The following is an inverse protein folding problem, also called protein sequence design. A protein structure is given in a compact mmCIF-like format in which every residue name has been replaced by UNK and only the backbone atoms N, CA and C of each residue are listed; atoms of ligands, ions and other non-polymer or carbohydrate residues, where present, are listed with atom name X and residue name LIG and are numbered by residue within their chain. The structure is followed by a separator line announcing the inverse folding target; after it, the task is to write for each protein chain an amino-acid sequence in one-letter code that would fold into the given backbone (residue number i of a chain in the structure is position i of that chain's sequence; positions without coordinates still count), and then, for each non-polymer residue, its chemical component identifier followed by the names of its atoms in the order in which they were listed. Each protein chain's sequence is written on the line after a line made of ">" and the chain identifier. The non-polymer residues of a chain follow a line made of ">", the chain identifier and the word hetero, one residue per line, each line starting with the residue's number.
data_IF_314995775004
#
_entry.id   IF_314995775004
#
_cell.length_a   1.000
_cell.length_b   1.000
_cell.length_c   1.000
_cell.angle_alpha   90.00
_cell.angle_beta   90.00
_cell.angle_gamma   90.00
#
_symmetry.space_group_name_H-M   'P 1'
#
loop_
_entity.id
_entity.type
_entity.pdbx_description
1 polymer ?
#
# COMPACT_ATOMS: atom_id res chain seq x y z
N UNK A 1 26.50 12.89 -14.49
CA UNK A 1 25.76 11.88 -14.37
C UNK A 1 25.88 10.86 -14.55
N UNK A 2 25.82 10.10 -13.63
CA UNK A 2 26.16 8.22 -13.22
C UNK A 2 25.26 8.23 -14.12
N UNK A 3 25.19 7.26 -15.25
CA UNK A 3 24.53 6.50 -16.12
C UNK A 3 23.52 5.21 -15.52
N UNK A 4 22.20 5.51 -15.23
CA UNK A 4 21.17 4.10 -14.76
C UNK A 4 20.27 4.65 -13.71
N UNK A 5 20.24 5.74 -12.79
CA UNK A 5 19.36 5.75 -12.08
C UNK A 5 19.02 7.70 -11.45
N UNK A 6 17.81 7.40 -10.83
CA UNK A 6 17.06 8.94 -10.87
C UNK A 6 17.60 9.94 -10.15
N UNK A 7 18.17 9.52 -9.28
CA UNK A 7 19.32 10.40 -8.32
C UNK A 7 20.70 10.47 -8.59
N UNK A 8 21.10 11.36 -8.58
CA UNK A 8 22.76 11.80 -8.42
C UNK A 8 23.74 10.86 -7.27
N UNK A 9 24.72 10.19 -7.23
CA UNK A 9 25.85 9.95 -6.22
C UNK A 9 26.35 10.95 -5.87
N UNK A 10 26.64 11.14 -4.38
CA UNK A 10 27.79 11.85 -3.71
C UNK A 10 28.84 11.37 -3.86
N UNK A 11 30.01 12.18 -3.87
CA UNK A 11 31.80 11.79 -4.20
C UNK A 11 31.56 10.61 -3.68
N UNK A 12 32.77 9.31 -4.49
CA UNK A 12 32.53 8.45 -3.86
C UNK A 12 31.26 7.27 -3.47
N UNK A 13 30.50 7.47 -3.49
CA UNK A 13 29.38 7.01 -2.85
C UNK A 13 29.02 6.21 -4.11
N UNK A 14 28.85 4.69 -3.22
CA UNK A 14 28.76 3.28 -3.78
C UNK A 14 27.41 2.69 -3.99
N UNK A 15 26.63 1.65 -4.44
CA UNK A 15 25.68 1.25 -3.94
C UNK A 15 26.13 0.12 -3.79
N UNK A 16 25.69 -0.06 -2.45
CA UNK A 16 25.71 -1.98 -1.90
C UNK A 16 24.51 -2.65 -2.37
N UNK A 17 23.28 -2.36 -2.28
CA UNK A 17 22.44 -3.27 -2.39
C UNK A 17 21.17 -1.88 -2.92
N UNK A 18 20.98 -3.05 -4.16
CA UNK A 18 19.56 -3.14 -4.72
C UNK A 18 18.65 -3.46 -4.76
N UNK A 19 16.70 -2.96 -4.03
CA UNK A 19 16.29 -3.67 -3.79
C UNK A 19 14.88 -3.27 -4.36
N UNK A 20 13.90 -4.51 -5.00
CA UNK A 20 12.65 -3.99 -4.62
C UNK A 20 11.42 -4.77 -3.54
N UNK A 21 10.15 -4.32 -3.76
CA UNK A 21 9.42 -5.07 -2.92
C UNK A 21 8.97 -6.06 -3.27
N UNK A 22 9.03 -7.12 -2.05
CA UNK A 22 8.13 -8.75 -2.55
C UNK A 22 6.62 -8.29 -3.25
N UNK A 23 5.90 -9.15 -3.73
CA UNK A 23 4.55 -8.88 -4.48
C UNK A 23 3.82 -9.40 -2.97
N UNK A 24 4.34 -10.31 -2.31
CA UNK A 24 3.22 -10.51 -0.87
C UNK A 24 3.27 -9.21 0.10
N UNK A 25 3.90 -8.84 -0.27
CA UNK A 25 4.17 -7.46 0.15
C UNK A 25 2.58 -6.65 0.27
N UNK A 26 2.50 -6.50 -1.31
CA UNK A 26 1.37 -6.07 -1.68
C UNK A 26 -0.06 -6.89 -1.72
N UNK A 27 -0.19 -7.96 -0.83
CA UNK A 27 -1.06 -8.79 -0.64
C UNK A 27 -2.41 -8.75 -0.53
N UNK A 28 -2.83 -7.13 0.31
CA UNK A 28 -3.85 -7.07 0.69
C UNK A 28 -4.68 -5.74 -0.75
N UNK A 29 -3.95 -5.16 -1.33
CA UNK A 29 -4.29 -4.99 -2.44
C UNK A 29 -4.93 -5.70 -3.67
N UNK A 30 -4.13 -6.89 -3.77
CA UNK A 30 -4.21 -8.22 -4.86
C UNK A 30 -5.48 -8.45 -3.68
N UNK A 31 -5.90 -8.78 -2.86
CA UNK A 31 -7.28 -9.35 -2.04
C UNK A 31 -8.16 -8.72 -2.16
N UNK A 32 -8.23 -7.56 -1.79
CA UNK A 32 -8.85 -6.51 -2.62
C UNK A 32 -9.80 -6.74 -3.92
N UNK A 33 -8.95 -6.16 -4.32
CA UNK A 33 -9.35 -6.38 -5.95
C UNK A 33 -9.71 -7.95 -6.18
N UNK A 34 -9.16 -9.01 -5.80
CA UNK A 34 -9.59 -10.58 -6.28
C UNK A 34 -10.92 -10.38 -5.80
N UNK A 35 -11.64 -9.92 -4.74
CA UNK A 35 -12.73 -9.80 -3.81
C UNK A 35 -13.95 -8.97 -4.66
N UNK A 36 -13.40 -7.96 -5.46
CA UNK A 36 -13.92 -7.25 -6.61
C UNK A 36 -14.46 -8.50 -7.25
N UNK A 37 -13.67 -9.37 -8.21
CA UNK A 37 -13.65 -10.16 -9.21
C UNK A 37 -14.43 -11.03 -8.41
N UNK A 38 -14.49 -11.48 -7.10
CA UNK A 38 -15.72 -12.70 -6.78
C UNK A 38 -16.89 -11.88 -6.58
N UNK A 39 -17.32 -10.87 -5.98
CA UNK A 39 -18.19 -10.12 -6.07
C UNK A 39 -18.98 -9.62 -7.51
N UNK A 40 -18.35 -9.48 -8.86
CA UNK A 40 -18.86 -9.61 -9.76
C UNK A 40 -19.27 -10.68 -10.11
N UNK A 41 -18.48 -12.50 -9.88
CA UNK A 41 -19.22 -13.50 -10.52
C UNK A 41 -20.46 -14.03 -9.86
N UNK A 42 -20.60 -13.22 -8.77
CA UNK A 42 -21.76 -13.68 -7.40
C UNK A 42 -22.44 -13.11 -8.19
N UNK A 43 -22.44 -12.04 -8.82
CA UNK A 43 -23.63 -11.05 -9.02
C UNK A 43 -24.24 -11.35 -10.29
N UNK A 44 -23.30 -11.35 -11.35
CA UNK A 44 -23.23 -12.84 -12.23
C UNK A 44 -24.56 -13.54 -12.59
N UNK A 45 -24.15 -14.74 -11.81
CA UNK A 45 -24.34 -15.69 -11.16
C UNK A 45 -25.85 -15.30 -10.73
N UNK A 46 -26.22 -14.82 -9.81
CA UNK A 46 -27.44 -14.32 -9.44
C UNK A 46 -28.20 -13.80 -10.24
N UNK A 47 -27.42 -12.62 -11.26
CA UNK A 47 -28.32 -12.44 -12.07
C UNK A 47 -29.17 -13.36 -13.56
N UNK A 48 -28.11 -14.37 -13.67
CA UNK A 48 -28.87 -16.00 -14.31
C UNK A 48 -29.41 -16.29 -13.77
N UNK A 49 -29.50 -16.89 -12.59
CA UNK A 49 -30.63 -17.03 -11.86
C UNK A 49 -31.87 -16.79 -11.74
N UNK A 50 -31.79 -15.10 -11.35
CA UNK A 50 -33.35 -14.28 -11.35
C UNK A 50 -33.73 -14.75 -12.61
N UNK A 51 -32.98 -14.18 -13.84
CA UNK A 51 -33.78 -14.67 -15.00
C UNK A 51 -34.08 -15.60 -15.42
N UNK A 52 -33.59 -16.56 -15.25
CA UNK A 52 -33.91 -18.14 -15.86
C UNK A 52 -35.28 -17.96 -14.89
N UNK A 53 -35.49 -17.58 -13.28
CA UNK A 53 -36.68 -17.60 -12.55
C UNK A 53 -37.78 -16.64 -13.02
N UNK A 54 -37.60 -15.39 -13.77
CA UNK A 54 -38.44 -14.66 -13.79
C UNK A 54 -39.04 -15.41 -15.47
N UNK A 55 -38.70 -16.04 -16.36
CA UNK A 55 -39.00 -16.85 -17.40
C UNK A 55 -39.31 -17.93 -17.39
N UNK A 56 -39.74 -18.97 -15.65
CA UNK A 56 -40.31 -20.32 -15.52
C UNK A 56 -41.16 -19.97 -14.88
N UNK A 57 -41.58 -18.51 -13.74
CA UNK A 57 -42.62 -18.57 -13.02
C UNK A 57 -43.35 -16.94 -13.10
N UNK A 58 -44.24 -16.97 -14.06
CA UNK A 58 -45.48 -16.12 -14.67
C UNK A 58 -45.85 -15.14 -13.09
N UNK A 59 -45.74 -15.85 -11.89
CA UNK A 59 -46.21 -15.34 -10.68
C UNK A 59 -45.40 -14.23 -9.93
N UNK A 60 -43.93 -14.88 -10.10
CA UNK A 60 -42.70 -13.81 -9.83
C UNK A 60 -42.82 -12.68 -10.68
N UNK A 61 -42.94 -12.63 -11.78
CA UNK A 61 -42.96 -11.63 -12.61
C UNK A 61 -43.50 -10.29 -12.35
N UNK A 62 -45.36 -10.87 -11.91
CA UNK A 62 -46.26 -10.48 -11.81
C UNK A 62 -45.99 -9.36 -10.08
N UNK A 63 -45.82 -10.23 -9.55
CA UNK A 63 -45.23 -9.62 -8.32
C UNK A 63 -44.30 -8.66 -8.25
N UNK A 64 -42.98 -8.77 -9.16
CA UNK A 64 -41.99 -7.84 -9.21
C UNK A 64 -42.58 -6.76 -10.08
N UNK A 65 -43.68 -6.95 -10.43
CA UNK A 65 -44.43 -5.52 -11.65
C UNK A 65 -44.96 -4.94 -10.41
N UNK A 66 -45.81 -5.98 -9.23
CA UNK A 66 -46.67 -4.73 -8.64
C UNK A 66 -45.67 -4.00 -7.74
N UNK A 67 -44.56 -4.53 -7.54
CA UNK A 67 -43.87 -3.90 -6.47
C UNK A 67 -42.98 -2.09 -7.26
N UNK A 68 -42.21 -2.68 -8.36
CA UNK A 68 -41.76 -2.07 -8.99
C UNK A 68 -42.08 -1.43 -10.40
N UNK A 69 -43.47 -1.63 -10.54
CA UNK A 69 -43.98 -1.14 -11.88
C UNK A 69 -44.57 0.04 -12.05
N UNK A 70 -44.33 1.01 -10.44
CA UNK A 70 -44.91 1.98 -10.72
C UNK A 70 -44.20 3.48 -10.98
N UNK A 71 -42.94 2.80 -11.63
CA UNK A 71 -41.93 3.65 -12.13
C UNK A 71 -42.32 3.68 -13.55
N UNK A 72 -42.45 4.85 -14.63
CA UNK A 72 -42.87 5.14 -15.92
C UNK A 72 -41.31 4.84 -16.41
N UNK A 73 -41.68 3.96 -17.57
CA UNK A 73 -40.23 3.73 -18.39
C UNK A 73 -39.10 2.99 -17.85
N UNK A 74 -39.39 2.33 -17.21
CA UNK A 74 -38.40 1.27 -16.68
C UNK A 74 -38.74 0.28 -16.68
N UNK A 75 -37.89 -0.94 -17.11
CA UNK A 75 -38.66 -2.58 -17.05
C UNK A 75 -38.51 -2.79 -15.28
N UNK A 76 -39.73 -3.42 -14.59
CA UNK A 76 -39.47 -3.66 -12.84
C UNK A 76 -38.27 -5.19 -12.97
N UNK A 77 -37.76 -5.39 -13.88
CA UNK A 77 -36.41 -6.50 -14.10
C UNK A 77 -35.69 -6.07 -13.85
N UNK A 78 -35.00 -4.64 -14.49
CA UNK A 78 -34.16 -3.77 -14.51
C UNK A 78 -33.75 -3.35 -12.97
N UNK A 79 -34.82 -2.52 -12.37
CA UNK A 79 -34.96 -2.09 -11.16
C UNK A 79 -34.93 -2.95 -10.30
N UNK A 80 -35.38 -4.55 -10.41
CA UNK A 80 -35.49 -5.45 -9.57
C UNK A 80 -33.22 -5.40 -9.25
N UNK A 81 -33.39 -5.98 -10.51
CA UNK A 81 -31.93 -5.50 -10.37
C UNK A 81 -30.77 -4.76 -10.11
N UNK A 82 -31.21 -3.49 -10.21
CA UNK A 82 -30.27 -2.34 -10.07
C UNK A 82 -30.27 -2.15 -8.39
N UNK A 83 -31.38 -2.25 -7.80
CA UNK A 83 -31.91 -2.36 -6.13
C UNK A 83 -31.23 -3.73 -6.06
N UNK A 84 -30.68 -5.00 -5.72
CA UNK A 84 -30.12 -5.72 -5.45
C UNK A 84 -28.74 -5.90 -5.63
N UNK A 85 -27.96 -4.83 -6.89
CA UNK A 85 -27.16 -4.85 -6.87
C UNK A 85 -26.11 -3.55 -6.14
N UNK A 86 -27.01 -2.36 -6.10
CA UNK A 86 -26.69 -1.71 -4.73
C UNK A 86 -26.64 -2.26 -3.48
N UNK A 87 -28.03 -3.24 -3.32
CA UNK A 87 -27.32 -3.75 -1.83
C UNK A 87 -26.82 -4.69 -1.76
N UNK A 88 -26.19 -5.54 -2.47
CA UNK A 88 -25.17 -6.22 -2.46
C UNK A 88 -23.80 -5.43 -2.19
N UNK A 89 -23.18 -4.23 -3.30
CA UNK A 89 -22.43 -3.26 -3.35
C UNK A 89 -21.88 -2.71 -1.90
N UNK A 90 -22.86 -2.10 -1.27
CA UNK A 90 -23.06 -1.59 0.04
C UNK A 90 -22.80 -2.22 1.37
N UNK A 91 -23.66 -3.34 1.05
CA UNK A 91 -23.69 -4.65 1.98
C UNK A 91 -21.75 -5.23 2.07
N UNK A 92 -21.04 -5.32 1.09
CA UNK A 92 -20.02 -5.66 0.91
C UNK A 92 -19.42 -4.55 1.33
N UNK A 93 -19.70 -2.90 0.81
CA UNK A 93 -18.23 -2.14 1.32
C UNK A 93 -18.65 -1.84 2.89
N UNK A 94 -19.77 -2.19 3.77
CA UNK A 94 -19.97 -1.99 5.02
C UNK A 94 -19.15 -3.00 5.93
N UNK A 95 -19.21 -3.97 5.17
CA UNK A 95 -18.50 -5.21 5.36
C UNK A 95 -16.70 -5.61 5.54
N UNK A 96 -15.98 -4.83 4.69
CA UNK A 96 -14.62 -4.67 4.14
C UNK A 96 -14.19 -3.72 4.92
N UNK A 97 -15.32 -2.55 4.76
CA UNK A 97 -14.67 -1.01 5.50
C UNK A 97 -14.67 -0.91 7.18
N UNK A 98 -15.87 -2.26 7.61
CA UNK A 98 -15.36 -2.29 9.33
C UNK A 98 -14.21 -3.80 9.19
N UNK A 99 -13.63 -4.17 8.73
CA UNK A 99 -12.47 -5.26 8.42
C UNK A 99 -11.47 -4.62 8.05
N UNK A 100 -11.40 -3.50 7.65
CA UNK A 100 -10.35 -2.71 7.33
C UNK A 100 -9.99 -1.48 8.04
N UNK A 101 -10.69 -0.87 8.99
CA UNK A 101 -10.76 -0.03 9.73
C UNK A 101 -10.45 1.29 8.68
N UNK A 102 -11.02 1.43 7.42
CA UNK A 102 -11.11 2.65 6.23
C UNK A 102 -12.37 2.78 5.87
N UNK A 103 -12.78 4.39 5.42
CA UNK A 103 -14.49 4.03 5.09
C UNK A 103 -14.21 3.83 3.35
N UNK A 104 -12.57 4.09 2.87
CA UNK A 104 -12.70 3.85 1.57
C UNK A 104 -13.27 3.32 0.69
N UNK A 105 -13.16 1.82 1.47
CA UNK A 105 -13.69 0.80 0.70
C UNK A 105 -15.41 0.85 0.39
N UNK A 106 -15.92 1.48 1.47
CA UNK A 106 -17.31 2.15 1.18
C UNK A 106 -17.44 2.92 0.04
N UNK A 107 -16.84 3.92 -0.38
CA UNK A 107 -16.78 4.81 -1.05
C UNK A 107 -16.26 4.49 -2.34
N UNK A 108 -15.30 4.03 -2.53
CA UNK A 108 -15.32 3.01 -3.54
C UNK A 108 -16.31 2.04 -4.49
N UNK A 109 -16.89 1.38 -3.29
CA UNK A 109 -18.67 0.97 -4.29
C UNK A 109 -19.25 1.21 -4.41
N UNK A 110 -19.32 2.68 -3.46
CA UNK A 110 -20.58 3.63 -3.76
C UNK A 110 -20.67 4.37 -5.22
N UNK A 111 -19.09 4.76 -5.15
CA UNK A 111 -18.96 5.03 -6.81
C UNK A 111 -18.87 3.98 -7.84
N UNK A 112 -18.78 3.56 -8.13
CA UNK A 112 -18.49 2.24 -9.09
C UNK A 112 -20.26 1.90 -9.00
N UNK A 113 -20.62 1.84 -8.03
CA UNK A 113 -22.51 1.51 -8.11
C UNK A 113 -22.94 2.88 -8.89
N UNK A 114 -22.61 3.65 -8.56
CA UNK A 114 -23.34 5.23 -9.17
C UNK A 114 -22.49 5.00 -10.45
N UNK A 115 -21.38 4.80 -10.83
CA UNK A 115 -20.94 4.75 -12.72
C UNK A 115 -21.61 3.51 -13.44
N UNK A 116 -21.95 2.56 -12.56
CA UNK A 116 -22.58 1.38 -13.35
C UNK A 116 -24.21 1.76 -13.71
N UNK A 117 -24.94 2.20 -12.63
CA UNK A 117 -26.07 3.06 -12.85
C UNK A 117 -26.13 4.00 -14.14
N UNK A 118 -25.17 5.01 -14.27
CA UNK A 118 -25.17 6.27 -15.24
C UNK A 118 -24.61 5.52 -16.42
N UNK A 119 -24.12 4.40 -16.86
CA UNK A 119 -24.10 4.08 -17.86
C UNK A 119 -25.10 2.89 -18.64
N UNK A 120 -25.17 2.58 -17.29
CA UNK A 120 -26.93 1.43 -17.76
C UNK A 120 -28.18 2.66 -18.41
N UNK A 121 -28.34 3.63 -17.58
CA UNK A 121 -29.18 4.65 -17.96
C UNK A 121 -28.86 5.46 -19.61
N UNK A 122 -27.52 5.85 -19.58
CA UNK A 122 -26.89 6.80 -20.63
C UNK A 122 -26.62 6.15 -21.67
N UNK A 123 -26.10 5.12 -21.75
CA UNK A 123 -25.01 4.39 -23.32
C UNK A 123 -26.80 4.33 -24.05
N UNK A 124 -26.20 4.62 -25.02
CA UNK A 124 -26.64 4.16 -26.04
C UNK A 124 -26.49 2.97 -26.38
N UNK A 125 -26.56 1.41 -26.02
CA UNK A 125 -26.04 0.03 -26.48
C UNK A 125 -25.34 0.29 -28.06
N UNK A 126 -24.75 0.06 -28.70
CA UNK A 126 -24.34 0.57 -29.49
C UNK A 126 -24.59 -0.91 -30.49
N UNK A 127 -25.55 -0.92 -31.27
CA UNK A 127 -26.05 -2.73 -31.79
C UNK A 127 -25.19 -3.73 -32.03
N UNK A 128 -23.82 -3.31 -32.23
CA UNK A 128 -22.94 -4.06 -32.04
C UNK A 128 -22.28 -5.03 -30.62
N UNK A 129 -22.81 -4.87 -29.57
CA UNK A 129 -23.26 -5.44 -28.09
C UNK A 129 -24.21 -6.20 -28.42
N UNK A 130 -25.31 -6.56 -29.04
CA UNK A 130 -26.72 -6.79 -28.67
C UNK A 130 -26.54 -8.09 -28.34
N UNK A 131 -25.15 -8.68 -27.98
CA UNK A 131 -25.25 -10.13 -27.37
C UNK A 131 -25.25 -10.09 -25.86
N UNK A 132 -25.23 -8.66 -25.20
CA UNK A 132 -25.26 -8.22 -23.74
C UNK A 132 -26.79 -7.72 -23.46
N UNK A 133 -27.24 -8.25 -22.63
CA UNK A 133 -28.63 -7.94 -21.85
C UNK A 133 -27.75 -6.44 -21.18
N UNK A 134 -28.67 -5.74 -21.25
CA UNK A 134 -28.30 -4.14 -21.22
C UNK A 134 -27.74 -4.19 -19.28
N UNK A 135 -29.06 -4.75 -18.63
CA UNK A 135 -28.66 -4.77 -16.78
C UNK A 135 -27.32 -5.64 -16.61
N UNK A 136 -26.65 -6.42 -17.50
CA UNK A 136 -25.35 -6.72 -17.46
C UNK A 136 -23.92 -5.89 -17.09
N UNK A 137 -24.32 -4.54 -17.60
CA UNK A 137 -22.99 -3.86 -18.05
C UNK A 137 -22.37 -2.84 -16.51
N UNK A 138 -23.30 -3.13 -15.71
CA UNK A 138 -22.39 -2.71 -14.54
C UNK A 138 -21.95 -3.44 -13.86
N UNK A 139 -22.15 -5.12 -14.03
CA UNK A 139 -20.80 -6.34 -13.63
C UNK A 139 -19.96 -6.29 -14.48
N UNK A 140 -20.23 -5.62 -15.83
CA UNK A 140 -18.88 -6.20 -16.75
C UNK A 140 -17.87 -4.53 -16.17
N UNK A 141 -18.25 -3.72 -15.83
CA UNK A 141 -17.76 -2.23 -15.61
C UNK A 141 -17.49 -2.88 -14.14
N UNK A 142 -17.84 -3.24 -13.37
CA UNK A 142 -17.20 -4.03 -12.15
C UNK A 142 -15.80 -5.05 -11.94
N UNK A 143 -16.11 -6.34 -13.29
CA UNK A 143 -14.95 -7.05 -13.46
C UNK A 143 -13.88 -5.75 -14.03
N UNK A 144 -14.12 -5.16 -15.28
CA UNK A 144 -13.03 -4.12 -15.78
C UNK A 144 -12.36 -3.31 -14.29
N UNK A 145 -13.01 -2.65 -13.74
CA UNK A 145 -12.45 -2.09 -12.11
C UNK A 145 -11.73 -3.04 -11.07
N UNK A 146 -11.91 -4.00 -11.62
CA UNK A 146 -11.62 -4.91 -10.35
C UNK A 146 -9.94 -5.66 -11.49
N UNK A 147 -9.99 -5.73 -12.35
CA UNK A 147 -8.82 -5.94 -12.99
C UNK A 147 -8.10 -4.71 -13.63
N UNK A 148 -8.23 -3.65 -13.54
CA UNK A 148 -7.81 -1.96 -13.21
C UNK A 148 -7.13 -2.50 -11.97
N UNK A 149 -7.87 -2.66 -11.00
CA UNK A 149 -7.32 -2.38 -9.49
C UNK A 149 -5.84 -3.21 -9.41
N UNK A 150 -6.05 -4.84 -9.96
CA UNK A 150 -5.09 -5.36 -10.45
C UNK A 150 -3.58 -5.54 -10.75
N UNK A 151 -4.07 -4.78 -11.98
CA UNK A 151 -2.79 -4.04 -12.77
C UNK A 151 -2.14 -2.80 -12.28
N UNK A 152 -2.91 -1.83 -11.37
CA UNK A 152 -2.70 -0.75 -10.85
C UNK A 152 -1.52 -1.36 -9.90
N UNK A 153 -2.22 -2.14 -8.98
CA UNK A 153 -1.24 -2.83 -8.07
C UNK A 153 0.12 -3.00 -8.29
N UNK A 154 0.35 -4.00 -9.48
CA UNK A 154 1.64 -4.31 -9.88
C UNK A 154 2.19 -3.08 -10.31
N UNK A 155 1.72 -2.41 -10.88
CA UNK A 155 2.43 -0.96 -11.43
C UNK A 155 2.77 -0.37 -9.88
N UNK A 156 1.88 -0.08 -9.02
CA UNK A 156 2.22 0.73 -7.84
C UNK A 156 3.67 -0.30 -7.18
N UNK A 157 3.55 -1.19 -6.53
CA UNK A 157 4.42 -2.09 -5.86
C UNK A 157 6.11 -1.87 -7.49
N UNK A 158 5.76 -2.19 -8.58
CA UNK A 158 6.92 -2.21 -9.80
C UNK A 158 7.05 -0.64 -9.53
N UNK A 159 6.65 0.38 -8.73
CA UNK A 159 7.22 1.97 -8.76
C UNK A 159 7.76 2.19 -7.49
N UNK A 160 8.21 1.04 -6.26
CA UNK A 160 9.03 1.41 -5.16
C UNK A 160 10.60 0.31 -5.47
N UNK A 161 11.03 1.22 -5.36
CA UNK A 161 12.78 0.75 -5.29
C UNK A 161 13.33 1.81 -4.69
N UNK A 162 14.22 0.38 -4.17
CA UNK A 162 15.12 1.20 -2.61
C UNK A 162 16.76 0.68 -3.11
N UNK A 163 17.43 1.87 -2.43
CA UNK A 163 19.22 1.68 -2.80
C UNK A 163 19.34 1.75 -1.49
N UNK A 164 20.28 0.81 -1.07
CA UNK A 164 21.69 0.92 0.07
C UNK A 164 22.47 1.80 -0.80
N UNK A 165 23.21 2.76 0.02
CA UNK A 165 24.68 3.13 -0.23
C UNK A 165 25.46 2.65 0.91
N UNK A 166 26.94 3.20 0.34
CA UNK A 166 27.18 3.50 2.04
C UNK A 166 27.61 4.77 2.83
N UNK A 167 26.92 5.81 2.50
CA UNK A 167 26.22 6.81 3.24
C UNK A 167 24.88 7.05 3.44
N UNK A 168 23.89 6.31 2.89
CA UNK A 168 22.55 6.54 2.84
C UNK A 168 21.53 5.50 2.66
N UNK A 169 20.28 5.40 2.67
CA UNK A 169 19.52 4.51 2.40
C UNK A 169 18.68 6.19 1.49
N UNK A 170 18.39 5.30 0.00
CA UNK A 170 17.53 5.88 -0.85
C UNK A 170 16.72 5.37 -1.22
N UNK A 171 15.51 5.94 -1.02
CA UNK A 171 13.68 5.71 -1.11
C UNK A 171 13.41 5.81 -2.39
N UNK A 172 12.84 5.45 -3.61
CA UNK A 172 11.98 5.67 -4.37
C UNK A 172 10.70 5.57 -4.92
N UNK A 173 10.20 6.01 -5.24
CA UNK A 173 8.75 5.94 -5.72
C UNK A 173 8.22 6.36 -6.76
N UNK A 174 7.93 5.59 -7.83
CA UNK A 174 8.06 6.09 -9.21
C UNK A 174 6.19 5.63 -9.36
N UNK A 175 4.71 6.38 -9.54
CA UNK A 175 3.80 5.91 -9.61
C UNK A 175 3.32 7.18 -10.54
N UNK A 176 2.43 7.91 -9.83
CA UNK A 176 1.56 8.96 -10.79
C UNK A 176 2.59 10.28 -11.08
N UNK A 177 3.50 10.40 -9.31
CA UNK A 177 4.59 11.16 -9.50
C UNK A 177 5.40 10.53 -9.13
N UNK A 178 7.01 11.33 -8.80
CA UNK A 178 8.32 11.01 -8.38
C UNK A 178 8.64 11.13 -7.06
N UNK A 179 8.98 10.80 -6.18
CA UNK A 179 9.33 11.12 -4.47
C UNK A 179 10.32 10.23 -4.74
N UNK A 180 11.54 11.27 -4.50
CA UNK A 180 12.59 10.47 -4.32
C UNK A 180 13.02 11.05 -2.13
N UNK A 181 13.43 10.22 -1.10
CA UNK A 181 13.50 10.56 -0.32
C UNK A 181 15.08 9.91 0.18
N UNK A 182 16.00 10.55 1.17
CA UNK A 182 17.30 9.93 1.48
C UNK A 182 17.53 10.10 3.04
N UNK A 183 17.77 9.24 3.58
CA UNK A 183 18.15 9.43 4.78
C UNK A 183 19.50 8.42 5.14
N UNK A 184 20.81 9.34 5.38
CA UNK A 184 22.25 9.14 6.19
C UNK A 184 21.95 8.31 7.42
N UNK A 185 22.74 7.12 7.44
CA UNK A 185 23.03 6.69 8.49
C UNK A 185 23.23 7.16 9.72
N UNK A 186 23.72 7.95 9.93
CA UNK A 186 24.56 8.81 10.93
C UNK A 186 22.61 9.46 11.98
N UNK A 187 21.73 9.74 11.37
CA UNK A 187 21.03 10.21 11.32
C UNK A 187 19.57 9.22 11.81
N UNK A 188 19.94 8.05 11.20
CA UNK A 188 19.38 7.05 12.00
C UNK A 188 19.41 6.39 13.43
N UNK A 189 18.47 6.57 14.37
CA UNK A 189 18.91 6.08 15.56
C UNK A 189 18.21 4.59 16.17
N UNK A 190 17.04 4.54 15.26
CA UNK A 190 16.69 2.71 15.68
C UNK A 190 16.47 2.38 13.79
N UNK A 191 16.05 1.16 14.53
CA UNK A 191 15.84 0.25 13.26
C UNK A 191 15.00 -1.39 13.28
N UNK A 192 13.28 -0.34 13.80
CA UNK A 192 12.91 -1.40 13.56
C UNK A 192 12.15 -2.28 12.39
N UNK A 193 11.99 -3.56 12.16
CA UNK A 193 11.48 -4.83 11.50
C UNK A 193 10.14 -5.09 11.70
N UNK A 194 9.26 -4.81 10.77
CA UNK A 194 7.83 -5.35 10.88
C UNK A 194 8.08 -6.67 10.12
N UNK A 195 7.43 -7.68 10.25
CA UNK A 195 7.23 -9.19 9.46
C UNK A 195 6.29 -10.22 10.13
N UNK A 196 5.12 -10.28 9.36
CA UNK A 196 3.88 -10.65 9.89
C UNK A 196 3.93 -12.36 9.23
N UNK A 197 3.02 -13.19 9.53
CA UNK A 197 3.04 -14.93 9.63
C UNK A 197 3.68 -15.14 8.26
N UNK A 198 2.96 -14.03 7.44
CA UNK A 198 3.53 -14.82 5.74
C UNK A 198 4.82 -14.01 5.29
N UNK A 199 5.14 -12.75 6.12
CA UNK A 199 6.47 -12.65 5.90
C UNK A 199 7.51 -13.54 6.32
N UNK A 200 7.23 -14.35 7.31
CA UNK A 200 8.29 -15.15 7.74
C UNK A 200 8.49 -16.12 6.63
N UNK A 201 7.01 -16.90 6.16
CA UNK A 201 7.02 -17.75 5.98
C UNK A 201 7.87 -17.72 3.75
N UNK A 202 7.33 -16.80 3.64
CA UNK A 202 8.16 -16.10 2.08
C UNK A 202 9.76 -15.22 2.48
N UNK A 203 9.84 -14.86 3.71
CA UNK A 203 10.69 -14.34 3.94
C UNK A 203 11.01 -12.43 3.49
N UNK A 204 10.07 -11.87 3.54
CA UNK A 204 10.00 -10.48 3.46
C UNK A 204 9.39 -9.78 4.32
N UNK A 205 9.82 -8.80 4.29
CA UNK A 205 9.32 -8.14 5.68
C UNK A 205 9.81 -6.20 5.59
N UNK A 206 9.25 -5.38 6.39
CA UNK A 206 8.97 -4.11 6.12
C UNK A 206 10.17 -3.79 7.46
N UNK A 207 11.29 -2.59 7.30
CA UNK A 207 12.29 -2.76 7.57
C UNK A 207 11.88 -0.65 7.88
N UNK A 208 11.53 -0.47 8.76
CA UNK A 208 11.22 1.38 9.06
C UNK A 208 12.87 1.82 10.20
N UNK A 209 13.35 2.40 9.19
CA UNK A 209 14.53 3.76 10.06
C UNK A 209 13.91 4.65 10.63
N UNK A 210 13.69 4.81 11.87
CA UNK A 210 13.56 5.25 12.77
C UNK A 210 14.84 6.87 12.75
N UNK A 211 14.78 8.51 12.58
CA UNK A 211 15.31 9.16 13.50
C UNK A 211 14.96 10.21 13.97
N UNK A 212 16.09 10.56 15.16
CA UNK A 212 15.60 11.76 16.28
C UNK A 212 14.77 12.63 15.66
N UNK A 213 14.74 12.96 14.85
CA UNK A 213 13.38 14.09 14.17
C UNK A 213 12.04 13.30 13.87
N UNK A 214 11.93 12.54 14.35
CA UNK A 214 10.46 11.17 13.90
C UNK A 214 9.93 10.79 12.90
N UNK A 215 11.06 10.93 11.58
CA UNK A 215 11.59 10.41 10.13
C UNK A 215 10.66 8.81 10.68
N UNK A 216 9.88 8.24 10.04
CA UNK A 216 9.84 6.71 10.35
C UNK A 216 8.54 6.08 11.32
N UNK A 217 8.13 7.19 12.03
CA UNK A 217 6.94 7.47 12.86
C UNK A 217 5.50 8.28 12.26
N UNK A 218 4.75 7.08 12.63
CA UNK A 218 3.74 7.52 11.37
C UNK A 218 3.01 8.95 12.25
N UNK A 219 1.85 9.22 11.74
CA UNK A 219 1.36 10.70 11.55
C UNK A 219 0.97 10.90 13.47
N UNK A 220 0.08 9.62 13.59
CA UNK A 220 -0.17 9.53 14.93
C UNK A 220 0.74 9.64 16.31
N UNK A 221 2.16 8.84 15.74
CA UNK A 221 3.12 8.68 16.74
C UNK A 221 4.30 9.94 16.23
N UNK A 222 4.05 10.73 15.27
CA UNK A 222 5.35 11.78 15.44
C UNK A 222 4.36 12.95 16.42
N UNK A 223 2.85 13.14 15.83
CA UNK A 223 2.28 14.41 16.37
C UNK A 223 2.50 13.72 17.96
N UNK A 224 2.25 12.46 18.70
CA UNK A 224 2.63 12.02 20.44
C UNK A 224 3.92 12.51 20.64
N UNK A 225 5.39 12.22 19.57
CA UNK A 225 6.33 12.47 19.99
C UNK A 225 6.62 14.13 20.13
N UNK A 226 6.50 15.04 18.93
CA UNK A 226 6.16 16.19 19.12
C UNK A 226 5.60 17.07 20.42
N UNK A 227 4.23 16.61 20.74
CA UNK A 227 4.19 16.83 21.51
C UNK A 227 4.62 16.33 23.26
N UNK A 228 5.40 15.19 22.99
CA UNK A 228 6.12 14.90 24.57
C UNK A 228 7.55 15.94 24.62
N UNK A 229 8.32 16.47 23.37
CA UNK A 229 9.04 16.66 23.05
C UNK A 229 9.14 18.41 23.22
N UNK A 230 7.87 19.18 23.09
CA UNK A 230 7.58 20.53 23.04
C UNK A 230 6.85 21.38 24.29
N UNK A 231 6.65 19.77 25.32
CA UNK A 231 5.74 20.02 26.45
C UNK A 231 6.60 20.60 27.78
N UNK A 232 6.46 21.47 27.90
CA UNK A 232 7.18 22.54 29.08
C UNK A 232 6.63 21.75 30.55
N UNK A 233 6.96 20.68 30.76
CA UNK A 233 6.69 19.98 32.35
C UNK A 233 5.34 19.19 32.13
N UNK A 234 6.10 17.65 31.73
CA UNK A 234 5.77 16.49 32.32
C UNK A 234 3.78 16.50 32.07
N UNK A 235 2.71 16.87 31.51
CA UNK A 235 1.61 16.99 31.13
C UNK A 235 1.30 16.28 29.77
N UNK A 236 1.45 14.93 29.53
CA UNK A 236 0.20 14.61 28.53
C UNK A 236 -1.10 14.89 28.32
N UNK A 237 -1.00 16.30 27.19
CA UNK A 237 -2.59 16.38 26.77
C UNK A 237 -2.56 15.51 26.00
N UNK A 238 -3.59 14.33 26.82
CA UNK A 238 -4.41 13.93 26.04
C UNK A 238 -5.16 14.47 24.52
N UNK A 239 -5.05 14.81 23.38
CA UNK A 239 -5.83 15.60 22.59
C UNK A 239 -7.17 14.10 22.36
N UNK A 240 -7.99 15.54 22.84
CA UNK A 240 -9.89 15.08 22.82
C UNK A 240 -10.07 14.73 21.40
N UNK A 241 -10.07 13.32 21.14
CA UNK A 241 -10.58 12.53 19.76
C UNK A 241 -11.69 11.82 20.07
N UNK A 242 -12.48 11.65 20.38
CA UNK A 242 -13.90 10.41 20.48
C UNK A 242 -13.25 9.38 19.68
N UNK A 243 -12.77 8.17 20.26
CA UNK A 243 -12.41 6.84 20.00
C UNK A 243 -10.93 6.21 20.44
N UNK A 244 -11.61 5.35 21.80
CA UNK A 244 -10.18 5.20 22.34
C UNK A 244 -9.93 4.23 21.78
N UNK A 245 -8.20 4.20 22.28
CA UNK A 245 -7.44 3.25 21.84
C UNK A 245 -6.19 3.66 22.49
N UNK A 246 -6.05 2.77 23.71
CA UNK A 246 -4.36 3.38 24.07
C UNK A 246 -3.81 2.07 22.93
N UNK A 247 -3.16 3.02 22.14
CA UNK A 247 -2.28 3.02 21.30
C UNK A 247 -0.98 2.66 21.44
N UNK A 248 -0.03 1.63 21.85
CA UNK A 248 1.34 1.46 21.72
C UNK A 248 1.68 1.79 20.64
N UNK A 249 2.07 2.70 20.54
CA UNK A 249 2.55 3.43 19.26
C UNK A 249 3.39 2.58 18.45
N UNK A 250 3.08 1.56 17.65
CA UNK A 250 3.73 1.01 16.51
C UNK A 250 3.87 2.05 15.51
N UNK A 251 5.74 1.82 15.43
CA UNK A 251 6.13 2.91 14.22
C UNK A 251 5.37 2.32 13.10
N UNK A 252 4.20 3.33 12.38
CA UNK A 252 3.66 2.89 10.61
C UNK A 252 4.07 4.03 10.16
N UNK A 253 5.05 3.67 9.50
CA UNK A 253 5.91 4.34 8.55
C UNK A 253 4.79 4.56 6.93
N UNK A 254 4.65 5.62 6.06
CA UNK A 254 4.22 4.98 4.73
C UNK A 254 5.26 3.52 4.30
N UNK A 255 4.44 3.45 2.94
CA UNK A 255 5.10 2.98 2.36
C UNK A 255 6.62 3.14 1.35
N UNK A 256 6.83 4.54 1.20
CA UNK A 256 7.80 5.46 1.09
C UNK A 256 8.62 6.36 2.40
N UNK A 257 8.48 5.88 3.24
CA UNK A 257 9.25 6.08 4.72
C UNK A 257 9.64 5.29 4.82
N UNK A 258 9.28 3.82 4.41
CA UNK A 258 9.90 2.73 5.00
C UNK A 258 10.36 1.37 3.62
N UNK A 259 11.74 0.89 3.97
CA UNK A 259 12.05 -0.17 2.95
C UNK A 259 10.83 -1.23 3.10
N UNK A 260 9.63 -0.62 2.68
CA UNK A 260 8.61 -1.83 2.32
C UNK A 260 8.64 -3.34 1.79
N UNK A 261 8.24 -4.27 2.12
CA UNK A 261 7.94 -5.96 1.52
C UNK A 261 9.49 -5.98 1.09
N UNK A 262 10.36 -5.60 1.79
CA UNK A 262 11.90 -6.29 1.75
C UNK A 262 12.28 -7.82 1.46
N UNK A 263 12.90 -8.78 0.51
CA UNK A 263 13.45 -9.60 0.60
C UNK A 263 14.68 -9.87 1.79
N UNK A 264 14.16 -11.21 2.45
CA UNK A 264 15.56 -11.34 3.41
C UNK A 264 15.74 -9.56 4.13
N UNK A 265 14.45 -9.63 5.35
CA UNK A 265 14.96 -8.26 5.85
C UNK A 265 15.84 -8.61 7.08
N UNK A 266 16.50 -9.38 7.00
CA UNK A 266 17.50 -10.12 8.08
C UNK A 266 18.57 -9.39 7.90
N UNK A 267 19.20 -9.57 6.06
CA UNK A 267 20.30 -9.55 5.61
C UNK A 267 20.17 -7.78 5.13
N UNK A 268 19.16 -7.30 5.24
CA UNK A 268 19.17 -5.62 4.78
C UNK A 268 19.35 -5.40 5.93
N UNK A 269 18.89 -5.34 7.03
CA UNK A 269 19.14 -4.59 7.95
C UNK A 269 20.45 -5.44 9.08
N UNK A 270 21.01 -6.27 8.74
CA UNK A 270 22.90 -6.49 8.99
C UNK A 270 23.41 -5.18 7.67
N UNK A 271 23.50 -5.03 6.78
CA UNK A 271 23.66 -4.18 6.19
C UNK A 271 23.78 -2.83 7.12
N UNK A 272 22.52 -2.16 6.90
CA UNK A 272 22.21 -0.79 7.45
C UNK A 272 22.81 -0.77 8.81
N UNK A 273 23.17 -1.69 9.67
CA UNK A 273 23.29 -1.68 11.35
C UNK A 273 25.19 -1.86 10.97
N UNK A 274 25.87 -1.98 9.99
CA UNK A 274 27.10 -2.83 9.46
C UNK A 274 27.30 -1.15 9.13
N UNK A 275 26.81 -0.35 8.23
CA UNK A 275 27.01 1.52 7.66
C UNK A 275 27.18 1.97 9.00
N UNK A 276 25.83 1.76 9.43
CA UNK A 276 26.16 2.70 10.58
C UNK A 276 26.70 2.71 11.70
N UNK A 277 27.25 1.50 11.93
CA UNK A 277 28.67 1.30 13.07
C UNK A 277 30.39 1.79 12.47
N UNK A 278 30.42 1.51 11.02
CA UNK A 278 31.30 2.09 10.35
C UNK A 278 31.29 3.84 10.33
N UNK A 279 29.49 4.55 10.28
CA UNK A 279 29.78 5.99 9.98
C UNK A 279 30.16 6.00 11.51
N UNK A 280 30.10 5.68 12.94
CA UNK A 280 30.61 6.25 14.20
C UNK A 280 32.39 6.48 14.32
N UNK A 281 32.02 7.72 15.06
CA UNK A 281 33.62 8.26 15.59
C UNK A 281 34.52 6.86 16.08
N UNK A 282 34.28 6.29 17.01
CA UNK A 282 34.95 5.25 17.76
C UNK A 282 36.15 4.35 16.48
N UNK A 283 35.42 3.81 15.19
CA UNK A 283 35.80 2.90 14.46
C UNK A 283 36.54 3.70 13.37
N UNK A 284 36.17 5.06 13.24
CA UNK A 284 37.55 5.85 12.49
C UNK A 284 38.52 6.23 13.00
N UNK A 285 38.49 6.55 14.84
CA UNK A 285 39.24 6.31 15.38
C UNK A 285 40.58 5.69 15.78
N UNK A 286 39.82 3.99 15.61
CA UNK A 286 40.83 2.90 16.02
C UNK A 286 41.59 2.75 14.08
N UNK A 287 40.87 3.16 13.30
CA UNK A 287 41.48 2.92 12.15
C UNK A 287 42.53 4.02 11.99
N UNK A 288 42.55 5.73 12.03
CA UNK A 288 43.57 6.07 12.20
C UNK A 288 44.70 5.66 12.98
N UNK A 289 44.42 5.18 14.27
CA UNK A 289 45.28 4.75 15.32
C UNK A 289 45.91 4.03 14.57
N UNK A 290 45.32 2.77 13.83
CA UNK A 290 46.20 1.81 13.48
C UNK A 290 47.12 2.22 12.44
N UNK A 291 46.42 3.01 11.16
CA UNK A 291 47.56 3.80 9.88
C UNK A 291 48.69 4.21 11.36
N UNK A 292 48.64 5.14 11.93
CA UNK A 292 49.74 5.52 12.60
C UNK A 292 50.84 4.86 13.15
N UNK A 293 50.07 3.89 13.87
CA UNK A 293 50.99 2.42 13.88
C UNK A 293 52.30 1.99 12.83
N UNK A 294 51.11 1.80 11.99
CA UNK A 294 52.09 1.19 10.47
C UNK A 294 52.57 2.14 9.89
N UNK A 295 52.26 3.54 10.22
CA UNK A 295 53.19 4.70 9.53
C UNK A 295 54.93 4.82 10.26
N UNK A 296 54.28 4.45 11.96
CA UNK A 296 55.44 4.32 12.66
C UNK A 296 56.32 3.14 12.60
N UNK A 297 56.16 2.06 12.17
CA UNK A 297 56.33 0.62 11.56
C UNK A 297 57.35 0.75 10.47
N UNK A 298 57.07 1.34 9.49
CA UNK A 298 57.53 1.82 8.00
C UNK A 298 58.80 2.38 8.56
N UNK A 299 58.82 3.58 9.01
CA UNK A 299 59.67 4.98 9.60
C UNK A 299 60.45 4.05 10.39
N UNK A 300 60.22 2.91 11.13
CA UNK A 300 61.44 2.43 12.29
C UNK A 300 62.20 1.37 11.59
N UNK A 301 61.52 0.76 10.33
CA UNK A 301 62.58 -0.22 9.38
C UNK A 301 63.39 0.38 8.39
N UNK A 302 63.13 1.49 7.83
CA UNK A 302 63.68 2.82 6.85
C UNK A 302 64.93 3.68 7.72
N UNK A 303 65.04 3.52 9.04
CA UNK A 303 65.88 3.78 10.25
C UNK A 303 67.02 3.18 10.66
N UNK A 304 66.48 1.96 10.09
CA UNK A 304 67.82 0.66 10.53
C UNK A 304 68.29 -0.30 9.17
N UNK A 305 68.61 0.03 8.28
CA UNK A 305 68.89 -0.03 7.07
C UNK A 305 70.02 0.67 6.44
#
# INVERSE_FOLDING_TARGET
>A
MAKGYDFDLLKDERIDAYIKPHPLSFLKYYLASIYLIFLAVVLHFLYLKIHELMELKTGFTGFLNLLFGFIPGIDAESLFFLVTFWFILVLSGLLIGVLWVSKAPLIYMVLIALAGTLIEIYSPLPQYLAFMPKATIKIWLLYIFAAAGLLLTEIYRKGHSYFLTNYRIITVKKFIGKEIREIMYDKISDIYVDQGLLGRIFNYGTIIPISESGFGLGEDASLAYLSATTAPGGKSSIGVGFGGKKSASRPRAATYFSLYGVPNPRKVRAIIVNRQLETKEAPILRRIEDLLKEDKEEKGDSQSS
#
